data_IF_474941510372
#
_entry.id   IF_474941510372
#
_cell.length_a   1.000
_cell.length_b   1.000
_cell.length_c   1.000
_cell.angle_alpha   90.00
_cell.angle_beta   90.00
_cell.angle_gamma   90.00
#
_symmetry.space_group_name_H-M   'P 1'
#
loop_
_entity.id
_entity.type
_entity.pdbx_description
1 polymer ?
#
# COMPACT_ATOMS: atom_id res chain seq x y z
N UNK A 1 65.78 0.48 29.89
CA UNK A 1 64.13 1.50 29.39
C UNK A 1 63.34 1.61 28.77
N UNK A 2 62.84 0.40 28.25
CA UNK A 2 61.85 0.23 27.42
C UNK A 2 60.46 1.39 28.04
N UNK A 3 59.47 2.00 27.15
CA UNK A 3 58.61 2.49 27.32
C UNK A 3 57.69 1.83 26.26
N UNK A 4 56.82 0.74 26.71
CA UNK A 4 55.61 0.17 26.05
C UNK A 4 54.51 0.94 26.15
N UNK A 5 54.48 2.01 24.81
CA UNK A 5 53.07 2.34 24.00
C UNK A 5 52.32 1.26 23.84
N UNK A 6 50.89 1.19 24.65
CA UNK A 6 50.02 0.54 24.15
C UNK A 6 49.06 1.47 22.96
N UNK A 7 49.29 0.89 21.79
CA UNK A 7 47.96 1.59 20.87
C UNK A 7 46.79 0.51 20.85
N UNK A 8 45.87 1.24 21.45
CA UNK A 8 44.36 0.84 21.47
C UNK A 8 44.38 0.82 20.28
N UNK A 9 43.86 -0.50 19.73
CA UNK A 9 43.72 -0.98 18.43
C UNK A 9 41.79 -0.81 18.15
N UNK A 10 41.21 0.05 17.75
CA UNK A 10 40.40 0.57 17.15
C UNK A 10 39.85 -0.19 16.07
N UNK A 11 39.55 -1.41 16.52
CA UNK A 11 38.66 -2.26 15.01
C UNK A 11 37.65 -1.52 14.73
N UNK A 12 37.61 -0.38 13.80
CA UNK A 12 36.81 0.21 13.18
C UNK A 12 35.74 -1.34 12.18
N UNK A 13 34.80 -1.63 12.95
CA UNK A 13 34.04 -2.56 12.24
C UNK A 13 33.76 -1.61 11.23
N UNK A 14 34.02 -1.97 10.13
CA UNK A 14 33.22 -1.19 9.11
C UNK A 14 31.83 -2.35 8.55
N UNK A 15 30.87 -1.39 9.51
CA UNK A 15 29.44 -2.01 8.88
C UNK A 15 29.42 -1.49 7.41
N UNK A 16 29.19 -3.00 6.84
CA UNK A 16 28.40 -2.83 5.62
C UNK A 16 27.23 -2.64 5.70
N UNK A 17 27.48 -1.13 5.52
CA UNK A 17 26.34 -0.67 5.08
C UNK A 17 25.81 -0.96 3.51
N UNK A 18 25.06 -2.17 3.96
CA UNK A 18 24.16 -2.80 2.79
C UNK A 18 23.76 -1.98 1.98
N UNK A 19 23.60 -1.54 0.89
CA UNK A 19 23.34 -0.46 0.09
C UNK A 19 21.80 -0.85 0.06
N UNK A 20 20.66 -0.37 0.56
CA UNK A 20 19.23 -0.80 0.64
C UNK A 20 18.94 -0.42 -0.88
N UNK A 21 19.32 -0.64 -1.85
CA UNK A 21 18.49 0.10 -3.45
C UNK A 21 17.57 -0.75 -3.48
N UNK A 22 16.64 -0.37 -4.59
CA UNK A 22 15.88 -1.27 -5.01
C UNK A 22 16.64 -1.45 -6.47
N UNK A 23 16.20 -2.88 -6.84
CA UNK A 23 16.60 -2.97 -8.11
C UNK A 23 15.37 -3.90 -8.79
N UNK A 24 16.27 -4.06 -10.49
CA UNK A 24 15.06 -4.89 -11.51
C UNK A 24 13.43 -4.31 -11.49
N UNK A 25 13.59 -2.36 -11.23
CA UNK A 25 12.21 -2.14 -10.98
C UNK A 25 11.56 -2.00 -12.66
N UNK A 26 10.07 -2.39 -12.51
CA UNK A 26 9.30 -2.19 -13.36
C UNK A 26 7.78 -1.68 -13.42
N UNK A 27 7.18 -1.26 -13.84
CA UNK A 27 6.05 -0.92 -13.71
C UNK A 27 4.81 -1.95 -14.42
N UNK A 28 4.19 -2.04 -13.13
CA UNK A 28 3.04 -2.90 -13.24
C UNK A 28 1.59 -2.32 -13.44
N UNK A 29 1.16 -1.39 -12.75
CA UNK A 29 0.07 -0.32 -13.53
C UNK A 29 -0.06 0.62 -13.23
N UNK A 30 -0.62 1.31 -13.79
CA UNK A 30 -0.66 3.05 -13.63
C UNK A 30 -2.12 3.95 -14.07
N UNK A 31 -3.13 4.24 -13.06
CA UNK A 31 -4.19 4.28 -12.60
C UNK A 31 -4.26 5.31 -11.63
N UNK A 32 -5.48 6.45 -11.99
CA UNK A 32 -5.21 7.71 -11.30
C UNK A 32 -4.19 8.62 -11.44
N UNK A 33 -3.93 8.71 -10.24
CA UNK A 33 -3.09 9.67 -10.09
C UNK A 33 -1.45 9.04 -9.71
N UNK A 34 -1.57 7.82 -9.49
CA UNK A 34 -0.45 6.60 -8.81
C UNK A 34 0.13 5.87 -10.04
N UNK A 35 1.23 5.06 -9.79
CA UNK A 35 1.95 3.86 -10.23
C UNK A 35 2.32 3.13 -9.28
N UNK A 36 2.30 1.99 -9.67
CA UNK A 36 2.48 1.29 -8.97
C UNK A 36 3.56 0.22 -9.79
N UNK A 37 5.09 0.08 -9.01
CA UNK A 37 5.82 -0.78 -9.31
C UNK A 37 6.20 -2.14 -8.68
N UNK A 38 7.04 -3.05 -9.47
CA UNK A 38 7.67 -3.86 -8.40
C UNK A 38 9.01 -3.80 -8.61
N UNK A 39 9.12 -3.59 -7.51
CA UNK A 39 10.96 -3.52 -7.26
C UNK A 39 11.73 -4.91 -6.57
N UNK A 40 13.09 -5.38 -6.58
CA UNK A 40 13.76 -6.33 -5.48
C UNK A 40 14.13 -5.42 -4.93
N UNK A 41 14.66 -6.04 -3.60
CA UNK A 41 15.63 -5.49 -2.51
C UNK A 41 16.27 -6.14 -1.64
N UNK A 42 17.33 -6.65 -1.34
CA UNK A 42 18.02 -8.03 -0.87
C UNK A 42 17.03 -9.41 -0.60
N UNK A 43 17.16 -9.45 -2.38
CA UNK A 43 16.39 -10.79 -2.86
C UNK A 43 14.91 -10.93 -2.99
N UNK A 44 14.26 -10.02 -2.21
CA UNK A 44 12.71 -10.11 -1.85
C UNK A 44 12.00 -9.08 -3.04
N UNK A 45 10.85 -9.11 -3.27
CA UNK A 45 10.36 -8.85 -4.53
C UNK A 45 9.12 -7.60 -3.39
N UNK A 46 9.10 -6.68 -3.58
CA UNK A 46 8.05 -4.98 -2.81
C UNK A 46 7.13 -4.41 -4.14
N UNK A 47 6.28 -3.96 -3.46
CA UNK A 47 5.54 -2.76 -4.23
C UNK A 47 6.07 -1.60 -3.64
N UNK A 48 5.90 -0.86 -4.77
CA UNK A 48 6.78 0.60 -4.32
C UNK A 48 5.17 1.37 -5.33
N UNK A 49 4.33 2.38 -4.61
CA UNK A 49 3.19 2.76 -4.95
C UNK A 49 4.18 4.18 -4.93
N UNK A 50 4.09 4.92 -6.21
CA UNK A 50 4.49 6.23 -6.41
C UNK A 50 3.64 7.18 -7.10
N UNK A 51 3.61 8.18 -6.87
CA UNK A 51 2.79 9.44 -7.87
C UNK A 51 3.28 9.80 -9.37
N UNK A 52 2.33 10.02 -10.11
CA UNK A 52 2.65 10.11 -12.00
C UNK A 52 3.87 11.61 -11.36
N UNK A 53 4.33 11.23 -12.68
CA UNK A 53 5.14 12.46 -12.68
C UNK A 53 4.82 14.10 -13.13
N UNK A 54 3.52 14.22 -13.46
CA UNK A 54 2.54 15.40 -13.28
C UNK A 54 2.37 15.97 -12.54
N UNK A 55 2.21 14.78 -11.15
CA UNK A 55 1.88 15.05 -9.99
C UNK A 55 2.36 14.88 -8.75
N UNK A 56 3.73 14.90 -8.89
CA UNK A 56 4.77 14.17 -7.74
C UNK A 56 5.32 15.30 -7.18
N UNK A 57 4.96 16.55 -7.90
CA UNK A 57 5.72 17.48 -6.72
C UNK A 57 4.67 18.79 -6.15
N UNK A 58 3.14 18.19 -6.91
CA UNK A 58 1.93 19.19 -6.30
C UNK A 58 2.04 18.59 -4.80
N UNK A 59 2.07 19.76 -3.62
CA UNK A 59 1.72 19.56 -2.39
C UNK A 59 0.32 18.85 -1.66
N UNK A 60 -0.81 18.62 -2.75
CA UNK A 60 -1.89 18.27 -2.52
C UNK A 60 -1.47 16.60 -2.28
N UNK A 61 -1.22 16.11 -3.69
CA UNK A 61 -0.93 14.85 -3.88
C UNK A 61 0.15 14.11 -2.93
N UNK A 62 1.16 15.04 -2.58
CA UNK A 62 1.91 14.60 -1.59
C UNK A 62 1.65 14.63 -0.42
N UNK A 63 0.36 15.28 0.21
CA UNK A 63 -0.20 15.38 1.06
C UNK A 63 -1.45 14.13 1.26
N UNK A 64 -1.78 13.29 0.29
CA UNK A 64 -2.29 12.53 -0.15
C UNK A 64 -1.95 11.39 0.38
N UNK A 65 -0.50 10.91 -0.26
CA UNK A 65 0.14 9.91 -0.18
C UNK A 65 0.65 9.86 0.98
N UNK A 66 1.09 10.97 1.86
CA UNK A 66 1.51 11.05 3.53
C UNK A 66 0.46 10.00 4.24
N UNK A 67 -1.07 10.60 4.48
CA UNK A 67 -1.99 10.07 4.56
C UNK A 67 -2.02 8.58 4.71
N UNK A 68 -2.66 8.19 3.44
CA UNK A 68 -2.50 6.80 3.02
C UNK A 68 -1.42 6.40 3.74
N UNK A 69 -0.36 6.24 3.54
CA UNK A 69 0.62 6.18 4.30
C UNK A 69 0.80 5.94 6.06
N UNK A 70 -0.03 6.91 6.46
CA UNK A 70 0.06 6.96 7.94
C UNK A 70 -1.03 6.19 8.54
N UNK A 71 -2.19 5.69 7.61
CA UNK A 71 -3.46 5.08 7.81
C UNK A 71 -3.02 3.39 7.63
N UNK A 72 -1.88 3.12 6.59
CA UNK A 72 -1.53 1.59 6.51
C UNK A 72 -0.50 1.30 7.69
N UNK A 73 0.19 2.20 7.71
CA UNK A 73 1.28 2.70 9.04
C UNK A 73 0.95 1.55 10.35
N UNK A 74 -0.64 2.02 10.52
CA UNK A 74 -1.31 2.23 11.68
C UNK A 74 -1.46 0.92 11.71
N UNK A 75 -2.24 0.22 10.94
CA UNK A 75 -3.04 -1.36 10.59
C UNK A 75 -2.10 -2.38 10.65
N UNK A 76 -2.21 -3.17 11.47
CA UNK A 76 -1.59 -4.43 11.76
C UNK A 76 -2.81 -5.38 11.73
N UNK A 77 -3.09 -6.34 11.14
CA UNK A 77 -4.01 -7.21 10.57
C UNK A 77 -3.60 -8.15 9.43
N UNK A 78 -4.04 -9.51 9.06
CA UNK A 78 -2.95 -10.51 8.43
C UNK A 78 -3.60 -10.14 6.55
N UNK A 79 -5.16 -9.57 7.13
CA UNK A 79 -5.86 -9.15 5.78
C UNK A 79 -5.53 -7.82 5.08
N UNK A 80 -4.43 -7.27 5.44
CA UNK A 80 -4.55 -5.79 4.71
C UNK A 80 -3.05 -6.02 4.69
N UNK A 81 -2.66 -5.55 3.49
CA UNK A 81 -1.25 -5.05 3.17
C UNK A 81 0.02 -4.57 4.29
N UNK A 82 0.75 -5.12 4.08
CA UNK A 82 1.98 -4.40 4.95
C UNK A 82 2.64 -3.20 4.28
N UNK A 83 2.57 -2.41 5.17
CA UNK A 83 3.66 -1.36 4.71
C UNK A 83 4.92 -1.38 5.36
N UNK A 84 6.18 -1.27 4.28
CA UNK A 84 7.41 -1.10 5.05
C UNK A 84 8.42 0.28 5.43
N UNK A 85 7.76 1.30 4.72
CA UNK A 85 8.42 2.94 4.92
C UNK A 85 7.58 3.46 3.81
N UNK A 86 7.94 5.04 3.95
CA UNK A 86 7.52 6.16 2.67
C UNK A 86 8.92 6.37 2.29
N UNK A 87 9.51 6.11 1.34
CA UNK A 87 11.16 6.41 1.01
C UNK A 87 11.21 7.20 -0.60
N UNK A 88 12.48 7.56 -0.32
CA UNK A 88 12.73 8.13 -1.82
C UNK A 88 13.20 7.35 -2.88
N UNK A 89 13.11 6.96 -3.53
CA UNK A 89 13.47 5.70 -4.79
C UNK A 89 13.66 6.56 -6.28
N UNK A 90 15.09 6.62 -6.21
CA UNK A 90 15.50 7.05 -7.33
C UNK A 90 14.84 7.29 -8.68
N UNK A 91 14.76 7.80 -9.62
CA UNK A 91 13.75 8.33 -10.58
C UNK A 91 12.45 8.12 -10.82
N UNK A 92 11.72 7.41 -9.19
CA UNK A 92 10.51 7.34 -9.01
C UNK A 92 10.14 8.56 -7.96
N UNK A 93 10.95 9.00 -7.30
CA UNK A 93 10.37 10.25 -6.13
C UNK A 93 10.00 9.23 -5.04
N UNK A 94 9.06 10.19 -4.35
CA UNK A 94 8.15 9.82 -2.55
C UNK A 94 8.07 8.28 -3.43
N UNK A 95 8.08 7.28 -2.34
CA UNK A 95 7.18 5.83 -2.32
C UNK A 95 7.13 5.54 -1.38
N UNK A 96 5.49 4.40 -1.23
CA UNK A 96 5.29 3.85 -0.09
C UNK A 96 5.52 2.30 -0.76
N UNK A 97 6.36 1.94 0.42
CA UNK A 97 6.89 0.74 -0.21
C UNK A 97 6.10 -0.68 0.97
N UNK A 98 5.75 -1.51 0.14
CA UNK A 98 4.76 -2.51 0.05
C UNK A 98 5.39 -3.71 0.50
N UNK A 99 4.63 -5.00 0.90
CA UNK A 99 4.87 -6.14 0.59
C UNK A 99 4.19 -6.64 -1.03
N UNK A 100 5.24 -7.59 -1.60
CA UNK A 100 4.64 -7.83 -2.67
C UNK A 100 3.67 -9.55 -2.21
N UNK A 101 2.70 -9.57 -2.79
CA UNK A 101 1.52 -10.36 -2.64
C UNK A 101 1.58 -11.52 -4.10
N UNK A 102 1.86 -12.38 -3.86
CA UNK A 102 1.81 -13.65 -4.86
C UNK A 102 0.37 -14.15 -4.66
N UNK A 103 -0.58 -13.11 -6.04
CA UNK A 103 -1.45 -13.60 -5.81
C UNK A 103 -2.50 -12.86 -6.77
N UNK A 104 -3.98 -13.03 -7.38
CA UNK A 104 -4.63 -12.16 -7.90
C UNK A 104 -5.90 -11.49 -7.73
N UNK A 105 -5.94 -10.40 -8.23
CA UNK A 105 -7.16 -9.40 -7.62
C UNK A 105 -8.51 -10.10 -7.53
N UNK A 106 -9.44 -9.70 -6.46
CA UNK A 106 -10.88 -10.19 -6.43
C UNK A 106 -11.43 -10.38 -7.81
N UNK A 107 -11.32 -9.40 -8.49
CA UNK A 107 -12.03 -9.53 -9.76
C UNK A 107 -11.23 -10.17 -10.91
N UNK A 108 -10.00 -10.47 -11.06
CA UNK A 108 -9.57 -11.72 -11.89
C UNK A 108 -9.92 -12.53 -11.02
N UNK A 109 -9.91 -13.08 -9.82
CA UNK A 109 -10.78 -14.33 -9.37
C UNK A 109 -12.30 -14.27 -9.51
N UNK A 110 -12.81 -13.55 -9.94
CA UNK A 110 -14.13 -13.65 -9.74
C UNK A 110 -14.70 -14.56 -11.62
N UNK A 111 -13.59 -13.92 -12.12
CA UNK A 111 -13.82 -14.58 -13.73
C UNK A 111 -13.79 -16.00 -13.58
N UNK A 112 -13.38 -16.54 -13.11
CA UNK A 112 -13.52 -17.92 -12.54
C UNK A 112 -14.25 -18.77 -12.23
N UNK A 113 -14.54 -19.93 -11.99
CA UNK A 113 -15.78 -20.57 -11.32
C UNK A 113 -15.06 -21.07 -9.80
N UNK A 114 -15.70 -20.75 -9.09
CA UNK A 114 -15.66 -20.91 -7.30
C UNK A 114 -16.54 -22.05 -7.15
N UNK A 115 -16.46 -22.65 -5.82
CA UNK A 115 -17.74 -23.59 -4.97
C UNK A 115 -18.55 -22.05 -4.08
N UNK A 116 -19.56 -22.66 -3.48
CA UNK A 116 -19.70 -21.85 -2.67
C UNK A 116 -18.90 -21.73 -1.04
N UNK A 117 -18.40 -22.82 -0.98
CA UNK A 117 -17.43 -22.70 -0.09
C UNK A 117 -16.18 -21.28 -0.12
N UNK A 118 -15.64 -21.52 -1.26
CA UNK A 118 -14.46 -20.31 -1.02
C UNK A 118 -15.22 -19.11 -1.64
N UNK A 119 -16.17 -19.13 -2.22
CA UNK A 119 -17.00 -17.54 -1.87
C UNK A 119 -17.13 -16.90 -0.09
N UNK A 120 -17.82 -18.00 0.16
CA UNK A 120 -17.91 -17.61 1.72
C UNK A 120 -16.89 -17.43 2.68
N UNK A 121 -15.87 -18.64 2.04
CA UNK A 121 -14.37 -17.83 3.15
C UNK A 121 -13.59 -16.68 2.77
N UNK A 122 -14.06 -15.97 1.53
CA UNK A 122 -13.49 -14.91 1.14
C UNK A 122 -14.31 -14.14 1.66
N UNK A 123 -15.72 -14.24 1.79
CA UNK A 123 -16.66 -13.14 2.31
C UNK A 123 -16.39 -12.70 3.68
N UNK A 124 -16.16 -13.86 4.61
CA UNK A 124 -15.78 -13.84 5.78
C UNK A 124 -14.89 -12.92 6.12
N UNK A 125 -13.55 -13.27 5.46
CA UNK A 125 -12.54 -12.70 5.68
C UNK A 125 -12.54 -11.19 5.70
N UNK A 126 -13.00 -10.36 4.26
CA UNK A 126 -13.05 -9.69 4.53
C UNK A 126 -14.45 -8.93 5.10
N UNK A 127 -15.29 -9.52 5.64
CA UNK A 127 -16.53 -8.82 6.59
C UNK A 127 -15.01 -8.83 8.29
N UNK A 128 -14.19 -9.56 8.71
CA UNK A 128 -13.44 -9.46 9.74
C UNK A 128 -12.01 -8.52 9.36
N UNK A 129 -11.98 -8.32 8.27
CA UNK A 129 -11.02 -7.13 7.62
C UNK A 129 -11.62 -5.65 8.13
N UNK A 130 -13.05 -5.60 7.49
CA UNK A 130 -13.36 -4.43 7.34
C UNK A 130 -13.87 -4.46 9.00
N UNK A 131 -14.35 -5.77 10.12
CA UNK A 131 -14.56 -5.18 11.12
C UNK A 131 -13.36 -4.44 11.95
N UNK A 132 -12.01 -5.20 12.02
CA UNK A 132 -10.95 -4.49 12.15
C UNK A 132 -11.09 -2.97 12.23
N UNK A 133 -10.90 -2.73 10.40
CA UNK A 133 -10.34 -1.03 9.60
C UNK A 133 -11.93 -0.42 10.55
N UNK A 134 -13.00 -0.84 10.80
CA UNK A 134 -13.97 -0.07 11.43
C UNK A 134 -13.48 0.20 12.87
N UNK A 135 -13.25 -0.45 13.73
CA UNK A 135 -12.79 -0.48 15.39
C UNK A 135 -11.91 0.42 15.11
N UNK A 136 -10.78 0.47 14.14
CA UNK A 136 -10.02 1.77 13.56
C UNK A 136 -10.55 2.90 14.27
N UNK A 137 -11.18 3.41 13.56
CA UNK A 137 -12.75 4.21 13.24
C UNK A 137 -12.30 4.08 11.88
N UNK A 138 -12.02 4.24 10.71
CA UNK A 138 -11.37 4.21 9.38
C UNK A 138 -12.59 3.90 8.26
N UNK A 139 -13.07 4.68 7.51
CA UNK A 139 -13.80 4.36 6.77
C UNK A 139 -13.13 4.11 5.44
N UNK A 140 -13.42 2.85 4.97
CA UNK A 140 -11.94 2.84 3.43
C UNK A 140 -12.79 3.52 2.07
N UNK A 141 -13.73 3.65 2.31
CA UNK A 141 -14.66 5.07 0.80
C UNK A 141 -14.47 4.43 -0.38
N UNK A 142 -13.43 3.41 -1.03
CA UNK A 142 -13.03 2.73 -2.33
C UNK A 142 -13.13 1.70 -2.01
N UNK A 143 -13.70 0.54 -1.35
CA UNK A 143 -14.00 -0.83 -1.08
C UNK A 143 -14.52 -1.61 -2.76
N UNK A 144 -13.64 -1.93 -3.16
CA UNK A 144 -13.91 -2.82 -4.33
C UNK A 144 -12.96 -3.95 -4.82
N UNK A 145 -13.48 -5.24 -5.84
CA UNK A 145 -12.84 -6.30 -5.96
C UNK A 145 -10.88 -5.83 -6.31
N UNK A 146 -10.89 -5.18 -7.01
CA UNK A 146 -9.66 -4.62 -7.88
C UNK A 146 -8.34 -4.00 -6.80
N UNK A 147 -9.73 -3.58 -5.04
CA UNK A 147 -8.43 -3.19 -3.89
C UNK A 147 -8.23 -4.67 -3.09
N UNK A 148 -8.50 -5.18 -3.55
CA UNK A 148 -8.58 -6.83 -2.37
C UNK A 148 -7.96 -7.71 -3.36
N UNK A 149 -6.70 -8.28 -2.67
CA UNK A 149 -5.92 -9.09 -3.61
C UNK A 149 -6.24 -10.76 -2.45
N UNK A 150 -5.84 -11.78 -3.47
CA UNK A 150 -6.19 -13.42 -2.79
C UNK A 150 -4.76 -14.04 -3.23
N UNK A 151 -4.14 -14.18 -1.48
CA UNK A 151 -2.85 -14.88 -2.05
C UNK A 151 -3.23 -16.25 -2.60
N UNK A 152 -1.96 -16.83 -3.45
CA UNK A 152 -2.00 -18.13 -3.82
C UNK A 152 -1.82 -19.22 -2.90
N UNK A 153 -0.96 -18.55 -1.90
CA UNK A 153 -0.63 -19.42 -0.65
C UNK A 153 -1.94 -19.39 0.00
N UNK A 154 -2.47 -20.34 0.32
CA UNK A 154 -3.60 -20.35 1.75
C UNK A 154 -4.90 -19.49 1.23
N UNK A 155 -4.95 -18.97 0.06
CA UNK A 155 -5.90 -18.46 -0.18
C UNK A 155 -7.09 -16.95 1.06
N UNK A 156 -5.82 -15.95 1.25
CA UNK A 156 -5.71 -15.09 2.21
C UNK A 156 -6.03 -13.93 1.71
N UNK A 157 -6.84 -12.89 1.60
CA UNK A 157 -7.57 -12.06 1.01
C UNK A 157 -6.39 -10.92 2.14
N UNK A 158 -6.02 -9.65 0.88
CA UNK A 158 -5.11 -8.37 1.53
C UNK A 158 -5.94 -7.42 0.96
N UNK A 159 -6.50 -6.23 1.49
CA UNK A 159 -6.57 -5.22 1.16
C UNK A 159 -5.55 -4.48 1.10
N UNK A 160 -5.23 -3.71 0.06
CA UNK A 160 -4.32 -3.19 -0.74
C UNK A 160 -4.06 -1.42 -0.99
N UNK A 161 -5.40 -0.94 -0.97
CA UNK A 161 -5.59 0.39 -1.05
C UNK A 161 -6.35 1.36 0.00
N UNK A 162 -5.81 2.42 0.70
CA UNK A 162 -6.52 3.09 1.45
C UNK A 162 -6.56 4.65 1.22
N UNK A 163 -6.07 4.52 -0.11
CA UNK A 163 -5.94 6.08 -0.55
C UNK A 163 -7.45 7.15 -0.36
N UNK A 164 -8.37 6.77 -0.29
CA UNK A 164 -10.07 7.60 -0.15
C UNK A 164 -10.23 7.28 1.11
N UNK A 165 -9.34 6.75 2.45
CA UNK A 165 -9.79 6.27 3.07
C UNK A 165 -10.25 7.20 4.39
N UNK A 166 -9.51 8.76 4.11
CA UNK A 166 -10.02 9.61 5.03
C UNK A 166 -10.81 10.84 4.35
N UNK A 167 -11.77 11.10 5.16
CA UNK A 167 -12.89 12.59 4.87
C UNK A 167 -12.18 13.87 3.87
N UNK A 168 -11.08 13.80 4.52
CA UNK A 168 -10.19 15.24 4.34
C UNK A 168 -9.50 15.09 2.51
N UNK A 169 -9.51 13.53 1.70
CA UNK A 169 -9.48 13.34 0.58
C UNK A 169 -10.66 13.81 -0.25
N UNK A 170 -12.03 13.99 0.11
CA UNK A 170 -13.08 14.05 -0.56
C UNK A 170 -12.62 15.60 -0.74
N UNK A 171 -12.46 16.56 0.70
CA UNK A 171 -12.06 18.06 0.37
C UNK A 171 -11.02 18.44 -0.11
N UNK A 172 -10.32 17.62 -0.39
CA UNK A 172 -9.18 18.04 -1.17
C UNK A 172 -9.13 17.55 -2.58
N UNK A 173 -9.62 16.44 -2.83
CA UNK A 173 -9.95 16.25 -4.84
C UNK A 173 -10.64 16.86 -5.15
N UNK A 174 -11.57 17.95 -4.13
CA UNK A 174 -13.04 18.26 -4.94
C UNK A 174 -13.88 17.56 -5.72
N UNK A 175 -14.03 16.14 -5.76
CA UNK A 175 -14.43 14.98 -6.08
C UNK A 175 -15.02 13.79 -5.49
N UNK A 176 -16.23 13.42 -5.90
CA UNK A 176 -16.81 12.57 -5.22
C UNK A 176 -15.60 11.07 -4.92
N UNK A 177 -15.44 10.88 -3.58
CA UNK A 177 -14.85 9.42 -2.95
C UNK A 177 -15.61 8.35 -3.62
N UNK A 178 -14.83 7.53 -3.92
CA UNK A 178 -15.09 6.44 -4.59
C UNK A 178 -15.10 5.87 -5.91
N UNK A 179 -15.13 4.41 -6.61
CA UNK A 179 -15.28 4.07 -7.83
C UNK A 179 -16.91 4.03 -8.11
N UNK A 180 -16.84 4.53 -9.64
CA UNK A 180 -18.66 3.93 -9.94
C UNK A 180 -19.09 2.78 -9.81
N UNK A 181 -20.07 2.78 -9.68
CA UNK A 181 -20.85 1.67 -9.37
C UNK A 181 -20.49 0.65 -7.77
N UNK A 182 -19.61 1.17 -6.92
CA UNK A 182 -18.98 0.81 -5.89
C UNK A 182 -19.39 1.89 -4.78
N UNK A 183 -19.78 3.09 -5.20
CA UNK A 183 -20.29 4.15 -4.03
C UNK A 183 -21.60 4.04 -3.92
N UNK A 184 -21.34 3.92 -2.27
CA UNK A 184 -22.82 4.20 -1.01
C UNK A 184 -23.46 5.10 -1.35
N UNK A 185 -24.98 4.94 -1.15
CA UNK A 185 -25.54 5.91 -1.45
C UNK A 185 -25.34 7.00 -0.36
N UNK A 186 -24.80 7.49 0.89
CA UNK A 186 -24.50 8.27 1.71
C UNK A 186 -23.33 8.89 0.90
N UNK A 187 -22.36 8.18 0.02
CA UNK A 187 -21.44 9.07 -0.23
C UNK A 187 -21.92 9.68 -2.16
N UNK A 188 -22.81 8.96 -2.21
CA UNK A 188 -23.22 10.28 -3.84
C UNK A 188 -24.11 11.14 -2.91
N UNK A 189 -24.68 11.46 -1.72
CA UNK A 189 -25.02 12.68 -1.67
C UNK A 189 -24.19 13.77 -1.19
N UNK A 190 -23.27 13.61 -0.64
CA UNK A 190 -22.25 14.06 -0.75
C UNK A 190 -21.35 15.01 -1.49
N UNK A 191 -21.63 13.89 -2.68
CA UNK A 191 -21.10 14.87 -4.25
C UNK A 191 -22.15 15.66 -4.42
N UNK A 192 -23.71 16.12 -4.38
CA UNK A 192 -24.21 17.13 -4.58
C UNK A 192 -24.03 18.23 -3.77
N UNK A 193 -23.29 19.34 -4.78
CA UNK A 193 -23.51 20.72 -4.64
C UNK A 193 -24.44 21.52 -4.26
N UNK A 194 -24.65 21.77 -3.07
CA UNK A 194 -25.63 23.17 -2.63
C UNK A 194 -26.11 23.74 -3.98
#
# INVERSE_FOLDING_TARGET
>A
FALMTQVSGFILSSEFEVSETFTEISELSSSGFNVLLQAKRNGQWWILKSLKPDVCHDSTFLQLQQKEYDILARLDHPGIVKVEGLEEVEGYGRCIVMEWIDGVTLDEWLTQRHSGFERRQIARQLLQVMEYVHNQQIVHRDLKPANIMIARNGGTIKLIDFGLSDADSYTILKSPAGTEGYVSPEQQEESVPD
#
